data_IF_622496476899
#
_entry.id   IF_622496476899
#
_cell.length_a   1.000
_cell.length_b   1.000
_cell.length_c   1.000
_cell.angle_alpha   90.00
_cell.angle_beta   90.00
_cell.angle_gamma   90.00
#
_symmetry.space_group_name_H-M   'P 1'
#
loop_
_entity.id
_entity.type
_entity.pdbx_description
1 polymer ?
#
# COMPACT_ATOMS: atom_id res chain seq x y z
N UNK A 1 -2.37 29.92 -19.09
CA UNK A 1 -2.95 30.85 -17.99
C UNK A 1 -4.28 30.26 -17.70
N UNK A 2 -5.28 29.78 -18.31
CA UNK A 2 -6.09 29.36 -17.36
C UNK A 2 -6.07 27.75 -16.96
N UNK A 3 -4.87 27.07 -17.15
CA UNK A 3 -4.70 25.54 -16.70
C UNK A 3 -4.04 25.95 -15.20
N UNK A 4 -3.26 27.23 -15.38
CA UNK A 4 -2.63 27.72 -13.82
C UNK A 4 -3.30 27.66 -13.18
N UNK A 5 -4.24 28.34 -13.60
CA UNK A 5 -5.47 29.30 -12.49
C UNK A 5 -6.46 28.21 -11.90
N UNK A 6 -6.63 27.13 -12.80
CA UNK A 6 -7.11 25.61 -12.03
C UNK A 6 -6.86 25.41 -11.37
N UNK A 7 -5.40 24.98 -11.51
CA UNK A 7 -4.35 24.00 -10.25
C UNK A 7 -4.16 24.87 -9.18
N UNK A 8 -3.97 26.54 -9.43
CA UNK A 8 -4.13 27.21 -8.04
C UNK A 8 -5.04 26.90 -7.56
N UNK A 9 -6.44 27.56 -7.51
CA UNK A 9 -7.81 27.30 -7.19
C UNK A 9 -7.98 25.95 -6.68
N UNK A 10 -7.51 24.66 -7.04
CA UNK A 10 -7.44 23.49 -6.53
C UNK A 10 -6.65 22.89 -5.68
N UNK A 11 -5.17 23.70 -5.84
CA UNK A 11 -4.04 23.95 -4.70
C UNK A 11 -4.50 24.77 -3.38
N UNK A 12 -5.39 25.39 -3.37
CA UNK A 12 -5.86 26.55 -2.12
C UNK A 12 -6.91 25.75 -1.64
N UNK A 13 -7.67 25.46 -2.47
CA UNK A 13 -9.23 24.71 -2.15
C UNK A 13 -8.26 23.22 -1.03
N UNK A 14 -8.01 22.53 -1.84
CA UNK A 14 -7.48 21.38 -0.52
C UNK A 14 -6.80 21.69 0.45
N UNK A 15 -5.73 22.82 0.08
CA UNK A 15 -4.91 23.07 1.57
C UNK A 15 -5.76 23.40 2.72
N UNK A 16 -7.04 24.64 2.08
CA UNK A 16 -7.91 24.63 2.94
C UNK A 16 -8.74 23.63 3.50
N UNK A 17 -9.31 23.13 2.69
CA UNK A 17 -10.21 21.60 3.15
C UNK A 17 -9.38 21.20 4.46
N UNK A 18 -8.07 20.34 3.90
CA UNK A 18 -7.04 19.73 4.55
C UNK A 18 -7.12 20.19 5.81
N UNK A 19 -6.44 21.69 6.11
CA UNK A 19 -6.20 21.93 7.17
C UNK A 19 -7.62 22.63 8.19
N UNK A 20 -8.75 22.76 7.43
CA UNK A 20 -10.21 23.05 8.23
C UNK A 20 -10.85 21.90 8.61
N UNK A 21 -10.69 20.48 7.60
CA UNK A 21 -11.09 18.95 8.19
C UNK A 21 -10.02 18.11 9.00
N UNK A 22 -9.01 18.90 9.13
CA UNK A 22 -8.12 17.74 9.78
C UNK A 22 -8.52 16.09 9.62
N UNK A 23 -8.04 15.87 8.40
CA UNK A 23 -8.64 14.18 8.56
C UNK A 23 -7.88 13.42 9.33
N UNK A 24 -8.58 12.20 10.02
CA UNK A 24 -7.21 11.04 10.57
C UNK A 24 -6.72 10.05 9.68
N UNK A 25 -5.62 9.73 9.72
CA UNK A 25 -5.83 8.39 8.79
C UNK A 25 -6.65 7.29 9.14
N UNK A 26 -6.78 6.51 7.85
CA UNK A 26 -7.99 5.55 8.26
C UNK A 26 -7.46 4.83 9.05
N UNK A 27 -8.88 4.17 10.04
CA UNK A 27 -8.76 3.39 10.98
C UNK A 27 -8.22 1.94 11.06
N UNK A 28 -7.92 1.70 12.01
CA UNK A 28 -7.51 0.10 12.14
C UNK A 28 -8.68 -0.72 12.73
N UNK A 29 -9.33 -2.30 12.43
CA UNK A 29 -9.95 -2.66 12.90
C UNK A 29 -9.73 -3.99 14.16
N UNK A 30 -7.74 -4.12 14.47
CA UNK A 30 -6.95 -5.15 15.32
C UNK A 30 -6.08 -4.43 15.57
N UNK A 31 -5.14 -5.07 16.57
CA UNK A 31 -3.65 -4.71 17.25
C UNK A 31 -2.98 -5.09 16.58
N UNK A 32 -1.90 -3.69 15.74
CA UNK A 32 -0.50 -5.21 15.11
C UNK A 32 0.00 -5.20 16.70
N UNK A 33 0.47 -6.26 16.34
CA UNK A 33 0.87 -7.03 17.74
C UNK A 33 2.87 -7.70 17.52
N UNK A 34 2.63 -7.41 16.24
CA UNK A 34 4.26 -8.21 15.59
C UNK A 34 4.81 -7.18 14.30
N UNK A 35 5.84 -7.94 13.43
CA UNK A 35 6.52 -7.07 12.21
C UNK A 35 5.10 -7.38 11.20
N UNK A 36 5.03 -6.44 10.08
CA UNK A 36 3.61 -6.14 8.98
C UNK A 36 4.64 -6.16 7.82
N UNK A 37 4.32 -7.04 7.31
CA UNK A 37 4.47 -7.44 5.29
C UNK A 37 4.02 -6.88 4.71
N UNK A 38 4.22 -6.11 3.71
CA UNK A 38 3.02 -5.00 2.76
C UNK A 38 4.32 -5.74 1.42
N UNK A 39 2.89 -6.68 1.44
CA UNK A 39 3.15 -7.41 -0.53
C UNK A 39 2.67 -6.54 -1.57
N UNK A 40 3.94 -6.60 -2.46
CA UNK A 40 3.22 -5.61 -3.71
C UNK A 40 3.28 -6.29 -4.63
N UNK A 41 3.06 -6.26 -6.04
CA UNK A 41 2.77 -6.88 -7.41
C UNK A 41 3.78 -6.93 -7.74
N UNK A 42 5.05 -6.70 -7.65
CA UNK A 42 6.38 -6.49 -8.47
C UNK A 42 6.44 -8.13 -9.20
N UNK A 43 7.71 -8.24 -10.26
CA UNK A 43 7.53 -9.71 -11.15
C UNK A 43 8.16 -10.74 -9.77
N UNK A 44 9.38 -10.35 -8.67
CA UNK A 44 9.87 -10.89 -7.72
C UNK A 44 9.25 -10.56 -6.62
N UNK A 45 8.85 -11.34 -5.61
CA UNK A 45 8.77 -11.37 -4.10
C UNK A 45 9.20 -12.11 -3.40
N UNK A 46 9.93 -11.82 -2.52
CA UNK A 46 10.68 -12.84 -1.36
C UNK A 46 9.57 -12.99 -0.27
N UNK A 47 9.51 -14.22 0.11
CA UNK A 47 9.04 -14.71 2.29
C UNK A 47 9.83 -14.16 2.62
N UNK A 48 9.87 -13.07 3.78
CA UNK A 48 10.42 -12.66 4.80
C UNK A 48 11.01 -13.97 5.37
N UNK A 49 12.12 -13.93 5.78
CA UNK A 49 12.75 -14.70 7.45
C UNK A 49 11.83 -14.66 8.06
N UNK A 50 12.16 -16.07 8.84
CA UNK A 50 10.89 -16.22 10.14
C UNK A 50 9.58 -15.69 10.33
N UNK A 51 9.15 -15.29 9.17
CA UNK A 51 7.52 -15.47 8.83
C UNK A 51 6.38 -16.50 9.25
N UNK A 52 5.57 -16.15 10.10
CA UNK A 52 4.61 -16.60 11.09
C UNK A 52 3.57 -16.76 11.43
N UNK A 53 2.78 -16.96 12.04
CA UNK A 53 1.36 -16.40 12.61
C UNK A 53 1.47 -14.99 13.36
N UNK A 54 2.65 -14.97 13.84
CA UNK A 54 2.77 -13.36 14.19
C UNK A 54 3.07 -12.02 13.58
N UNK A 55 2.78 -12.49 12.27
CA UNK A 55 3.06 -11.32 11.74
C UNK A 55 1.94 -11.04 10.94
N UNK A 56 1.40 -9.69 10.98
CA UNK A 56 0.54 -8.75 10.26
C UNK A 56 0.78 -8.85 8.66
N UNK A 57 -0.36 -9.37 7.89
CA UNK A 57 0.17 -9.21 6.44
C UNK A 57 -1.10 -8.19 5.14
N UNK A 58 -0.15 -7.43 4.79
CA UNK A 58 -0.74 -6.49 3.90
C UNK A 58 -0.78 -6.99 2.77
N UNK A 59 -1.73 -7.24 2.11
CA UNK A 59 -1.29 -6.78 0.36
C UNK A 59 -1.92 -6.24 -0.53
N UNK A 60 -1.59 -5.63 -1.53
CA UNK A 60 -2.04 -4.94 -2.44
C UNK A 60 -2.53 -5.10 -3.63
N UNK A 61 -3.61 -4.65 -4.04
CA UNK A 61 -4.54 -5.04 -4.90
C UNK A 61 -4.25 -6.48 -5.51
N UNK A 62 -3.91 -7.22 -6.52
CA UNK A 62 -3.94 -8.96 -6.54
C UNK A 62 -2.64 -9.62 -5.99
N UNK A 63 -1.95 -8.77 -5.01
CA UNK A 63 -0.87 -9.60 -4.50
C UNK A 63 -0.71 -10.50 -3.51
N UNK A 64 -2.40 -10.84 -2.96
CA UNK A 64 -2.68 -11.82 -2.62
C UNK A 64 -2.81 -13.40 -2.97
N UNK A 65 -2.40 -13.37 -4.53
CA UNK A 65 -1.71 -14.37 -5.06
C UNK A 65 -0.15 -14.68 -4.80
N UNK A 66 0.42 -13.77 -4.51
CA UNK A 66 2.04 -13.78 -4.21
C UNK A 66 1.68 -14.44 -2.39
N UNK A 67 0.95 -13.98 -1.85
CA UNK A 67 1.30 -14.47 -0.23
C UNK A 67 0.48 -15.75 0.18
N UNK A 68 -0.51 -15.80 -0.64
CA UNK A 68 -0.96 -17.62 -1.12
C UNK A 68 -0.18 -19.06 -1.61
N UNK A 69 1.27 -18.33 -2.24
CA UNK A 69 2.82 -19.07 -2.26
C UNK A 69 3.22 -19.09 -0.99
N UNK A 70 2.94 -18.01 0.10
CA UNK A 70 3.89 -18.53 0.98
C UNK A 70 3.20 -19.02 2.23
N UNK A 71 1.96 -19.51 1.72
CA UNK A 71 0.84 -20.34 2.95
C UNK A 71 -0.37 -19.44 3.44
N UNK A 72 -0.36 -18.11 2.92
CA UNK A 72 -1.09 -16.62 3.84
C UNK A 72 -2.38 -17.09 2.84
N UNK A 73 -3.42 -17.87 3.00
CA UNK A 73 -4.40 -17.72 2.36
C UNK A 73 -5.35 -16.56 2.53
N UNK A 74 -5.77 -16.23 3.62
CA UNK A 74 -6.41 -15.02 4.23
C UNK A 74 -5.47 -13.96 5.03
N UNK A 75 -4.92 -12.83 3.85
CA UNK A 75 -4.39 -11.54 4.96
C UNK A 75 -4.88 -10.81 5.56
N UNK A 76 -4.26 -10.22 6.59
CA UNK A 76 -5.25 -9.07 7.37
C UNK A 76 -6.11 -7.94 6.69
N UNK A 77 -4.91 -7.27 5.77
CA UNK A 77 -5.30 -6.04 5.02
C UNK A 77 -5.02 -6.37 3.61
N UNK A 78 -6.40 -5.92 2.54
CA UNK A 78 -5.87 -5.73 1.45
C UNK A 78 -6.21 -4.13 0.80
N UNK A 79 -5.19 -3.48 0.76
CA UNK A 79 -5.34 -2.66 -0.30
C UNK A 79 -5.77 -2.57 -1.87
N UNK A 80 -6.94 -1.83 -1.95
CA UNK A 80 -7.10 -2.00 -3.25
C UNK A 80 -7.28 -0.67 -4.08
N UNK A 81 -6.88 -0.23 -5.38
CA UNK A 81 -7.44 0.74 -5.71
C UNK A 81 -8.89 0.65 -6.42
N UNK A 82 -9.72 1.94 -6.25
CA UNK A 82 -10.63 1.91 -7.35
C UNK A 82 -11.13 0.77 -8.18
N UNK A 83 -9.66 1.09 -9.28
CA UNK A 83 -10.17 0.93 -10.62
C UNK A 83 -9.95 -0.56 -10.73
N UNK A 84 -9.02 -1.49 -9.98
CA UNK A 84 -9.47 -3.00 -9.96
C UNK A 84 -10.45 -3.41 -9.82
N UNK A 85 -11.80 -2.74 -9.28
CA UNK A 85 -13.10 -3.34 -9.30
C UNK A 85 -13.72 -3.42 -10.48
N UNK A 86 -13.75 -2.62 -10.59
CA UNK A 86 -14.67 -1.79 -12.51
C UNK A 86 -13.86 -2.14 -13.67
N UNK A 87 -12.62 -1.54 -13.43
CA UNK A 87 -11.66 -1.26 -14.86
C UNK A 87 -11.64 -2.43 -15.70
N UNK A 88 -11.56 -1.87 -17.07
CA UNK A 88 -11.26 -2.82 -18.36
C UNK A 88 -10.38 -2.94 -18.71
N UNK A 89 -9.23 -2.69 -18.23
CA UNK A 89 -7.32 -2.97 -18.43
C UNK A 89 -7.40 -4.50 -18.33
N UNK A 90 -6.44 -5.05 -18.90
CA UNK A 90 -5.75 -6.16 -18.58
C UNK A 90 -5.79 -6.07 -16.90
N UNK A 91 -4.70 -5.67 -16.18
CA UNK A 91 -4.42 -5.39 -14.95
C UNK A 91 -5.90 -5.62 -14.12
N UNK A 92 -6.72 -4.85 -14.09
CA UNK A 92 -8.25 -5.13 -13.63
C UNK A 92 -8.65 -6.24 -13.68
N UNK A 93 -8.69 -7.10 -14.76
CA UNK A 93 -9.05 -8.44 -15.37
C UNK A 93 -8.10 -9.36 -14.61
N UNK A 94 -7.06 -9.07 -15.02
CA UNK A 94 -5.82 -10.09 -13.99
C UNK A 94 -6.25 -9.93 -12.34
N UNK A 95 -6.21 -8.93 -11.99
CA UNK A 95 -6.79 -8.84 -10.18
C UNK A 95 -7.87 -9.41 -9.66
N UNK A 96 -9.16 -9.21 -10.60
CA UNK A 96 -10.57 -10.03 -10.59
C UNK A 96 -10.03 -11.50 -10.40
N UNK A 97 -9.00 -11.96 -11.47
CA UNK A 97 -8.87 -13.50 -11.62
C UNK A 97 -8.46 -14.24 -10.38
N UNK A 98 -7.52 -13.25 -9.94
CA UNK A 98 -6.55 -13.87 -9.09
C UNK A 98 -7.33 -13.52 -7.42
N UNK A 99 -8.49 -12.89 -7.60
CA UNK A 99 -8.94 -12.81 -6.45
C UNK A 99 -10.33 -13.11 -6.47
N UNK A 100 -10.50 -13.84 -7.35
CA UNK A 100 -11.79 -14.63 -7.95
C UNK A 100 -12.10 -15.44 -6.27
N UNK A 101 -12.95 -15.39 -5.52
CA UNK A 101 -13.62 -16.74 -4.64
C UNK A 101 -12.69 -16.07 -3.40
N UNK A 102 -11.70 -15.51 -3.22
CA UNK A 102 -10.82 -15.17 -2.12
C UNK A 102 -11.36 -14.07 -1.11
N UNK A 103 -10.93 -14.17 -0.14
CA UNK A 103 -11.35 -13.37 1.21
C UNK A 103 -10.38 -12.36 1.92
N UNK A 104 -10.54 -11.48 2.40
CA UNK A 104 -9.23 -10.28 3.23
C UNK A 104 -10.37 -10.17 4.55
N UNK A 105 -9.15 -9.87 5.88
CA UNK A 105 -10.02 -9.33 6.98
C UNK A 105 -10.97 -8.25 7.02
N UNK A 106 -9.59 -7.49 6.64
CA UNK A 106 -10.18 -5.88 6.66
C UNK A 106 -9.60 -5.26 4.93
N UNK A 107 -11.02 -5.06 4.30
CA UNK A 107 -10.40 -4.44 2.69
C UNK A 107 -10.64 -3.30 2.96
N UNK A 108 -9.74 -2.18 2.30
CA UNK A 108 -9.28 -0.60 1.95
C UNK A 108 -9.10 -0.46 0.52
N UNK A 109 -10.63 0.35 0.33
CA UNK A 109 -10.05 0.52 -0.76
C UNK A 109 -10.47 2.05 -1.06
N UNK A 110 -8.89 2.25 -1.72
CA UNK A 110 -8.35 3.48 -2.41
C UNK A 110 -9.35 4.59 -3.15
N UNK A 111 -9.81 5.85 -2.81
CA UNK A 111 -10.18 6.51 -4.25
C UNK A 111 -11.45 6.53 -4.49
N UNK A 112 -12.14 5.59 -3.94
CA UNK A 112 -13.51 5.32 -4.09
C UNK A 112 -14.69 6.40 -3.42
N UNK A 113 -15.45 6.83 -3.89
CA UNK A 113 -16.79 7.68 -3.32
C UNK A 113 -17.38 7.23 -2.25
N UNK A 114 -16.85 7.54 -1.41
CA UNK A 114 -18.03 7.15 0.09
C UNK A 114 -19.31 6.54 0.13
N UNK A 115 -20.27 7.88 -0.62
CA UNK A 115 -21.56 7.80 -1.61
C UNK A 115 -21.92 6.50 -2.21
N UNK A 116 -20.96 6.15 -3.10
CA UNK A 116 -21.06 5.14 -3.61
C UNK A 116 -20.82 3.22 -3.18
N UNK A 117 -21.29 3.32 -2.05
CA UNK A 117 -20.86 2.30 -1.02
C UNK A 117 -21.48 1.16 -1.83
N UNK A 118 -22.74 0.96 -2.10
CA UNK A 118 -23.53 -0.19 -2.85
C UNK A 118 -22.55 -0.69 -3.73
N UNK A 119 -22.77 0.40 -4.99
CA UNK A 119 -22.01 -0.29 -5.84
C UNK A 119 -20.44 -0.68 -6.05
N UNK A 120 -19.41 -0.42 -4.92
CA UNK A 120 -18.29 -1.13 -4.53
C UNK A 120 -19.14 -2.23 -3.96
N UNK A 121 -19.88 -2.77 -3.07
CA UNK A 121 -20.36 -3.79 -2.68
C UNK A 121 -20.55 -5.15 -3.94
N UNK A 122 -21.24 -3.96 -4.70
CA UNK A 122 -21.91 -5.39 -5.88
C UNK A 122 -20.52 -5.11 -6.80
N UNK A 123 -19.75 -4.12 -6.98
CA UNK A 123 -18.40 -4.49 -8.25
C UNK A 123 -17.87 -5.86 -7.27
N UNK A 124 -17.39 -5.61 -6.15
CA UNK A 124 -16.60 -6.90 -5.15
C UNK A 124 -17.35 -7.76 -5.13
N UNK A 125 -18.72 -8.08 -5.50
CA UNK A 125 -19.49 -9.68 -5.42
C UNK A 125 -19.41 -10.08 -6.66
N UNK A 126 -19.63 -9.40 -7.31
CA UNK A 126 -19.05 -9.97 -9.14
C UNK A 126 -18.39 -10.86 -9.47
N UNK A 127 -16.80 -11.31 -8.44
CA UNK A 127 -16.21 -12.45 -8.38
C UNK A 127 -15.88 -12.52 -7.06
N UNK A 128 -16.47 -12.49 -6.53
CA UNK A 128 -17.19 -13.49 -5.03
C UNK A 128 -15.91 -12.90 -3.73
N UNK A 129 -15.02 -11.90 -4.10
CA UNK A 129 -14.46 -11.40 -3.29
C UNK A 129 -15.12 -11.00 -1.65
N UNK A 130 -14.49 -11.30 -0.50
CA UNK A 130 -15.10 -11.23 0.53
C UNK A 130 -14.32 -10.60 1.53
N UNK A 131 -15.02 -9.97 2.30
CA UNK A 131 -14.12 -9.62 3.81
C UNK A 131 -14.78 -9.10 4.97
N UNK A 132 -14.38 -8.90 6.30
CA UNK A 132 -15.40 -8.87 7.51
C UNK A 132 -14.83 -7.44 7.54
N UNK A 133 -14.12 -6.91 7.27
CA UNK A 133 -14.13 -5.25 7.45
C UNK A 133 -13.88 -4.28 5.90
N UNK A 134 -15.12 -3.01 5.56
CA UNK A 134 -14.85 -2.29 4.57
C UNK A 134 -14.56 -1.27 4.26
N UNK A 135 -12.89 -0.47 4.91
CA UNK A 135 -13.32 1.16 4.79
C UNK A 135 -12.93 2.06 2.91
N UNK A 136 -13.44 2.64 2.90
CA UNK A 136 -13.32 3.67 1.53
C UNK A 136 -12.15 4.85 2.15
N UNK A 137 -11.19 4.44 1.84
CA UNK A 137 -10.13 5.80 1.99
C UNK A 137 -10.29 6.70 0.62
N UNK A 138 -10.55 8.30 1.25
CA UNK A 138 -10.39 8.94 0.48
C UNK A 138 -8.71 9.27 0.35
N UNK A 139 -8.83 10.33 -0.50
CA UNK A 139 -7.56 11.53 -0.69
C UNK A 139 -7.17 12.08 0.45
N UNK A 140 -7.75 12.81 1.67
CA UNK A 140 -7.62 13.35 2.32
C UNK A 140 -6.54 12.71 3.80
N UNK A 141 -7.67 11.18 3.72
CA UNK A 141 -7.01 10.46 4.76
C UNK A 141 -5.77 9.80 4.28
N UNK A 142 -5.58 9.51 2.52
CA UNK A 142 -4.13 9.38 2.21
C UNK A 142 -3.14 10.51 2.63
N UNK A 143 -3.41 11.53 2.62
CA UNK A 143 -2.68 12.62 2.76
C UNK A 143 -2.06 12.98 3.97
N UNK A 144 -3.26 12.71 4.85
CA UNK A 144 -3.33 12.50 6.45
C UNK A 144 -1.82 11.44 7.15
N UNK A 145 -1.62 10.48 6.24
CA UNK A 145 -0.72 9.07 6.54
C UNK A 145 0.40 9.99 6.07
N UNK A 146 0.98 10.64 5.06
CA UNK A 146 2.07 11.24 4.24
C UNK A 146 2.45 12.18 5.57
N UNK A 147 1.35 13.23 6.12
CA UNK A 147 1.18 14.17 6.83
C UNK A 147 2.15 13.64 8.46
N UNK A 148 1.34 13.04 8.49
CA UNK A 148 1.39 12.42 10.22
C UNK A 148 3.05 11.55 10.23
N UNK A 149 3.21 10.62 8.94
CA UNK A 149 4.17 9.40 9.42
C UNK A 149 5.05 10.43 9.13
N UNK A 150 5.43 10.63 7.57
CA UNK A 150 6.81 11.42 6.80
C UNK A 150 6.98 12.82 7.19
N UNK A 151 5.81 13.83 7.52
CA UNK A 151 5.86 14.81 7.54
C UNK A 151 5.92 15.59 6.76
N UNK A 152 5.16 15.16 5.37
CA UNK A 152 5.43 15.36 4.25
C UNK A 152 3.46 16.28 3.96
N UNK A 153 3.54 17.42 3.15
CA UNK A 153 2.20 17.84 2.84
C UNK A 153 2.29 17.78 1.39
N UNK A 154 1.85 16.69 0.74
CA UNK A 154 1.45 16.33 -0.48
C UNK A 154 0.04 17.20 -0.62
N UNK A 155 -0.45 17.45 -1.53
CA UNK A 155 -1.68 17.98 -1.82
C UNK A 155 -2.65 17.14 -3.22
N UNK A 156 -1.83 15.91 -3.68
CA UNK A 156 -1.71 14.98 -4.50
C UNK A 156 -2.51 15.60 -5.78
N UNK A 157 -2.15 16.55 -6.61
CA UNK A 157 -2.44 17.14 -7.49
C UNK A 157 -3.01 16.41 -8.70
N UNK A 158 -1.56 16.05 -9.36
CA UNK A 158 -1.10 15.52 -10.05
C UNK A 158 -0.70 13.82 -9.90
N UNK A 159 -0.43 12.91 -10.16
CA UNK A 159 0.28 11.55 -10.74
C UNK A 159 1.60 11.94 -9.59
N UNK A 160 2.45 12.27 -10.21
CA UNK A 160 3.59 12.52 -9.71
C UNK A 160 3.85 12.69 -8.00
N UNK A 161 2.75 13.66 -7.67
CA UNK A 161 2.96 14.08 -6.45
C UNK A 161 1.71 12.91 -5.68
N UNK A 162 1.47 11.63 -6.10
CA UNK A 162 1.06 10.55 -5.32
C UNK A 162 2.30 9.40 -5.07
N UNK A 163 1.80 9.34 -3.83
CA UNK A 163 2.48 7.59 -3.69
C UNK A 163 1.99 6.50 -4.04
N UNK A 164 1.97 5.28 -4.49
CA UNK A 164 1.82 4.52 -4.61
C UNK A 164 1.40 3.30 -3.64
N UNK A 165 0.09 3.00 -3.97
CA UNK A 165 -0.76 1.71 -2.35
C UNK A 165 0.37 1.30 -2.07
N UNK A 166 1.48 0.83 -2.66
CA UNK A 166 2.75 -0.02 -1.79
C UNK A 166 3.49 1.04 -0.28
N UNK A 167 3.47 2.25 -0.92
CA UNK A 167 3.89 3.28 -0.05
C UNK A 167 2.69 3.45 1.40
N UNK A 168 1.56 3.53 0.53
CA UNK A 168 0.52 3.94 1.39
C UNK A 168 0.48 2.87 2.66
N UNK A 169 0.17 1.60 1.97
CA UNK A 169 0.51 0.22 3.10
C UNK A 169 1.62 0.47 4.36
N UNK A 170 2.86 0.99 3.70
CA UNK A 170 3.69 1.44 4.80
C UNK A 170 3.48 2.25 5.72
N UNK A 171 3.00 3.50 4.97
CA UNK A 171 2.91 4.46 6.01
C UNK A 171 1.69 4.24 6.72
N UNK A 172 0.71 3.37 6.34
CA UNK A 172 -0.19 3.12 7.45
C UNK A 172 0.06 1.89 8.31
N UNK A 173 1.04 0.93 8.23
CA UNK A 173 1.85 0.25 9.43
C UNK A 173 2.32 0.91 10.23
N UNK A 174 3.29 1.84 9.81
CA UNK A 174 3.89 2.57 10.88
C UNK A 174 3.08 3.73 11.60
N UNK A 175 2.19 3.86 10.83
CA UNK A 175 0.97 4.72 11.62
C UNK A 175 0.86 4.49 13.18
N UNK A 176 -0.29 2.92 12.84
CA UNK A 176 -0.52 2.06 13.67
C UNK A 176 0.60 1.38 14.47
N UNK A 177 2.00 1.92 14.51
CA UNK A 177 2.55 0.90 15.76
C UNK A 177 3.60 -0.03 15.34
N UNK A 178 3.13 -0.56 14.24
CA UNK A 178 4.24 -1.83 13.69
C UNK A 178 5.68 -1.60 13.92
N UNK A 179 6.19 -2.57 14.94
CA UNK A 179 7.79 -2.69 15.40
C UNK A 179 8.76 -2.73 13.94
N UNK A 180 8.18 -3.03 12.78
CA UNK A 180 8.76 -3.43 12.04
C UNK A 180 7.92 -3.26 10.80
N UNK A 181 8.36 -2.73 9.34
CA UNK A 181 7.70 -2.97 8.24
C UNK A 181 7.94 -3.16 7.45
N UNK A 182 8.21 -4.73 6.43
CA UNK A 182 8.75 -5.51 6.00
C UNK A 182 7.98 -5.70 4.53
N UNK A 183 9.11 -4.83 3.19
CA UNK A 183 8.34 -4.38 2.02
C UNK A 183 8.86 -5.73 0.98
N UNK A 184 7.99 -6.55 0.52
CA UNK A 184 7.97 -7.33 -0.85
C UNK A 184 7.53 -7.26 -1.60
N UNK A 185 7.74 -7.60 -2.88
CA UNK A 185 7.31 -7.45 -4.15
C UNK A 185 7.22 -5.93 -4.80
N UNK A 186 7.82 -4.93 -3.36
CA UNK A 186 7.74 -3.62 -4.35
C UNK A 186 9.11 -2.77 -4.47
N UNK A 187 9.22 -3.09 -5.75
CA UNK A 187 10.64 -2.22 -6.45
C UNK A 187 10.26 -1.03 -6.61
N UNK A 188 11.16 -0.06 -5.91
CA UNK A 188 11.00 1.79 -6.18
C UNK A 188 12.02 1.96 -7.42
N UNK A 189 12.56 1.06 -7.94
CA UNK A 189 13.43 1.70 -8.74
C UNK A 189 13.27 0.67 -10.00
N UNK A 190 12.06 -0.25 -10.18
CA UNK A 190 11.18 -1.02 -11.75
C UNK A 190 10.59 0.03 -12.01
N UNK A 191 10.50 0.52 -13.17
CA UNK A 191 9.74 0.98 -13.87
C UNK A 191 8.26 0.48 -14.34
N UNK A 192 8.43 -1.73 -13.51
CA UNK A 192 7.42 -2.25 -14.36
C UNK A 192 6.56 -3.09 -12.71
N UNK A 193 5.48 -3.09 -13.51
CA UNK A 193 4.18 -4.19 -13.15
C UNK A 193 4.87 -5.70 -13.25
N UNK A 194 4.35 -6.49 -12.59
CA UNK A 194 4.91 -8.12 -12.85
C UNK A 194 3.93 -8.65 -13.93
N UNK A 195 2.83 -7.75 -14.69
CA UNK A 195 1.95 -8.05 -15.62
C UNK A 195 1.99 -7.29 -16.87
N UNK A 196 2.93 -6.52 -17.03
CA UNK A 196 2.93 -5.31 -18.17
C UNK A 196 4.12 -5.63 -18.97
N UNK A 197 3.23 -5.96 -20.64
CA UNK A 197 4.22 -6.18 -21.39
C UNK A 197 4.18 -5.18 -22.24
N UNK A 198 3.29 -3.76 -21.71
CA UNK A 198 2.86 -2.65 -21.93
C UNK A 198 3.49 -1.67 -22.12
N UNK A 199 4.87 -1.47 -21.48
CA UNK A 199 5.72 -0.55 -21.45
C UNK A 199 5.62 0.80 -21.23
N UNK A 200 4.40 0.73 -20.09
CA UNK A 200 3.81 1.96 -19.66
C UNK A 200 5.03 2.51 -18.25
N UNK A 201 5.49 3.67 -18.45
CA UNK A 201 6.42 4.07 -16.88
C UNK A 201 5.48 4.19 -15.80
N UNK A 202 5.98 4.29 -14.80
CA UNK A 202 5.48 4.13 -13.65
C UNK A 202 5.16 5.32 -12.60
N UNK A 203 4.71 6.53 -12.96
CA UNK A 203 4.55 7.74 -12.79
C UNK A 203 4.81 8.04 -11.22
N UNK A 204 4.81 7.17 -10.16
CA UNK A 204 4.81 7.24 -8.82
C UNK A 204 6.69 6.96 -8.25
N UNK A 205 7.53 6.51 -9.22
CA UNK A 205 8.35 5.90 -8.60
C UNK A 205 9.84 7.13 -7.79
N UNK A 206 9.74 8.25 -8.18
CA UNK A 206 10.29 9.32 -7.56
C UNK A 206 9.53 9.47 -6.19
N UNK A 207 8.38 9.65 -5.92
CA UNK A 207 7.67 9.83 -4.89
C UNK A 207 7.64 8.72 -3.83
N UNK A 208 8.04 7.44 -4.31
CA UNK A 208 7.72 6.51 -3.57
C UNK A 208 9.46 6.37 -2.87
N UNK A 209 10.28 6.34 -3.44
CA UNK A 209 11.68 6.94 -3.42
C UNK A 209 12.25 7.87 -2.24
N UNK A 210 11.50 9.09 -2.38
CA UNK A 210 11.66 9.97 -1.70
C UNK A 210 11.14 9.94 -0.45
N UNK A 211 10.03 9.12 -0.51
CA UNK A 211 9.70 8.87 0.73
C UNK A 211 10.34 7.96 1.90
N UNK A 212 10.25 6.94 1.39
CA UNK A 212 11.50 5.73 1.74
C UNK A 212 12.85 6.35 2.18
N UNK A 213 13.20 7.46 1.15
CA UNK A 213 14.82 7.82 2.06
C UNK A 213 14.52 8.81 3.35
N UNK A 214 13.59 9.39 3.60
CA UNK A 214 12.92 10.35 4.48
C UNK A 214 12.55 9.57 5.21
N UNK A 215 11.94 8.04 5.45
CA UNK A 215 11.57 7.46 6.52
C UNK A 215 12.62 6.52 7.06
N UNK A 216 13.74 6.02 6.25
CA UNK A 216 14.89 5.81 6.51
C UNK A 216 15.85 6.92 6.91
N UNK A 217 15.69 7.90 7.04
CA UNK A 217 16.88 9.24 7.39
C UNK A 217 16.36 9.55 9.08
N UNK A 218 14.97 9.27 9.32
CA UNK A 218 14.35 9.29 10.74
C UNK A 218 14.53 8.03 11.21
N UNK A 219 14.97 6.94 10.89
CA UNK A 219 15.25 5.83 11.25
C UNK A 219 13.99 4.81 11.68
N UNK A 220 12.88 4.91 10.77
CA UNK A 220 11.95 4.14 11.07
C UNK A 220 12.38 3.19 10.43
N UNK A 221 11.70 1.81 11.39
CA UNK A 221 11.92 0.51 11.05
C UNK A 221 11.44 -0.45 9.75
N UNK A 222 12.14 0.24 8.66
CA UNK A 222 11.57 -0.33 7.23
C UNK A 222 12.72 -1.21 6.62
N UNK A 223 12.33 -2.52 6.32
CA UNK A 223 13.38 -3.10 5.56
C UNK A 223 12.61 -3.75 3.99
N UNK A 224 13.55 -4.37 3.57
CA UNK A 224 12.79 -5.12 2.17
C UNK A 224 13.17 -6.63 2.31
N UNK A 225 11.97 -7.70 1.90
CA UNK A 225 12.61 -9.09 2.59
C UNK A 225 13.44 -9.08 0.63
N UNK A 226 13.10 -8.53 -0.35
CA UNK A 226 13.98 -8.47 -1.41
C UNK A 226 15.55 -8.38 -1.54
N UNK A 227 16.40 -8.89 -1.86
CA UNK A 227 17.74 -8.88 -2.35
C UNK A 227 18.13 -8.08 -2.96
N UNK A 228 17.31 -7.73 -4.24
CA UNK A 228 17.49 -6.94 -5.08
C UNK A 228 17.63 -5.72 -4.79
N UNK A 229 16.33 -5.85 -4.33
CA UNK A 229 15.69 -3.94 -3.88
C UNK A 229 16.63 -3.45 -2.89
N UNK A 230 17.06 -3.86 -2.03
CA UNK A 230 18.04 -3.58 -0.73
C UNK A 230 19.55 -3.32 -1.71
N UNK A 231 20.08 -3.94 -2.32
CA UNK A 231 20.78 -3.50 -3.22
C UNK A 231 20.66 -2.78 -3.78
N UNK A 232 19.58 -2.21 -4.62
CA UNK A 232 19.10 -0.94 -5.37
C UNK A 232 18.70 0.03 -4.82
N UNK A 233 18.52 0.59 -3.69
CA UNK A 233 17.63 1.08 -2.78
C UNK A 233 18.42 1.52 -1.54
N UNK A 234 19.11 0.71 -0.99
CA UNK A 234 20.15 1.07 0.17
C UNK A 234 18.82 0.92 1.20
N UNK A 235 17.76 0.38 0.69
CA UNK A 235 16.58 -0.41 2.14
C UNK A 235 17.19 -1.38 2.51
N UNK A 236 17.65 -1.53 4.11
CA UNK A 236 17.93 -2.77 4.84
C UNK A 236 17.32 -3.84 4.75
N UNK A 237 17.98 -5.11 4.38
CA UNK A 237 17.68 -6.52 4.08
C UNK A 237 16.82 -7.04 5.61
N UNK A 238 15.72 -7.43 5.60
CA UNK A 238 15.17 -8.69 6.27
C UNK A 238 15.92 -9.73 5.98
N UNK A 239 17.24 -10.00 7.39
CA UNK A 239 17.61 -11.26 7.72
C UNK A 239 17.17 -11.75 8.92
N UNK A 240 17.87 -12.89 9.28
CA UNK A 240 17.78 -13.90 10.96
C UNK A 240 17.46 -12.55 12.04
N UNK A 241 19.02 -11.95 11.34
CA UNK A 241 19.28 -11.05 13.18
C UNK A 241 18.38 -10.04 13.17
N UNK A 242 17.72 -9.40 12.08
CA UNK A 242 16.68 -8.52 12.41
C UNK A 242 15.51 -9.16 12.91
N UNK A 243 15.27 -10.49 12.73
CA UNK A 243 13.79 -11.28 12.45
C UNK A 243 14.23 -11.50 13.97
N UNK A 244 15.36 -12.03 14.72
CA UNK A 244 15.45 -12.02 16.03
C UNK A 244 15.37 -11.11 17.00
N UNK A 245 16.10 -10.18 16.76
CA UNK A 245 15.70 -8.54 17.04
C UNK A 245 14.33 -8.04 17.32
N UNK A 246 13.58 -7.79 16.42
CA UNK A 246 12.32 -8.01 16.48
C UNK A 246 11.39 -8.72 17.44
N UNK A 247 11.43 -9.36 16.98
CA UNK A 247 10.61 -10.84 17.34
C UNK A 247 10.71 -11.29 18.73
N UNK A 248 12.31 -11.56 19.34
CA UNK A 248 12.76 -12.39 20.30
C UNK A 248 13.11 -13.79 19.91
N UNK A 249 12.25 -14.59 18.65
CA UNK A 249 12.70 -15.69 18.17
C UNK A 249 13.42 -15.84 17.22
N UNK A 250 14.33 -16.92 17.31
CA UNK A 250 15.17 -17.67 16.68
C UNK A 250 14.40 -18.59 15.32
N UNK A 251 14.46 -17.82 13.65
CA UNK A 251 13.89 -18.17 12.79
C UNK A 251 13.63 -19.22 12.37
#
# INVERSE_FOLDING_TARGET
MRQRFIDTKKRLYRWMKYRLTRPAPPPLPFDIKGPVVVVGSAPRASRPVGLDGGYAIITVNGSQAVAARWGIEVPDITMMMFNQIEGTTHNAREVRRVLGGRRTRALYVLLWRKSERERLERGLASFDYRYDHLYIVDRYERMALLDKVAGLHSLEIDAESKCSNGINAVLYALHHGAPAVIISGIDPGSAGHAYNDAGLARLHVRMDLIILQRLLDAGRPIFTADPQVARATGIPLWDEGCAQRVTGRAA
#
